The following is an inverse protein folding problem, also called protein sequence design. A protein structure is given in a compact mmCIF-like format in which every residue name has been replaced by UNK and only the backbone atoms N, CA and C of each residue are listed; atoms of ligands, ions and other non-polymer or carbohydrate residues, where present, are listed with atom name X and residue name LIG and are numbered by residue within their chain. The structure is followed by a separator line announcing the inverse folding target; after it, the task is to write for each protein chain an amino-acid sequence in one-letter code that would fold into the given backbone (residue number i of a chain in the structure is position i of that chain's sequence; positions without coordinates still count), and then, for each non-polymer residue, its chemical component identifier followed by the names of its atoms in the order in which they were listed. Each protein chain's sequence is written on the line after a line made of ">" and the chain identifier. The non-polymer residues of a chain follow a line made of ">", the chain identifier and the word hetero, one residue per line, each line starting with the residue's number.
data_IF_140810989043
#
_entry.id   IF_140810989043
#
_cell.length_a   1.000
_cell.length_b   1.000
_cell.length_c   1.000
_cell.angle_alpha   90.00
_cell.angle_beta   90.00
_cell.angle_gamma   90.00
#
_symmetry.space_group_name_H-M   'P 1'
#
loop_
_entity.id
_entity.type
_entity.pdbx_description
1 polymer ?
#
# COMPACT_ATOMS: atom_id res chain seq x y z
N UNK A 1 6.61 0.24 2.03
CA UNK A 1 6.38 1.15 3.38
C UNK A 1 6.96 0.84 4.24
N UNK A 2 7.48 0.20 5.29
CA UNK A 2 8.72 0.16 6.46
C UNK A 2 10.29 0.82 5.11
N UNK A 3 10.59 0.18 4.52
CA UNK A 3 11.56 0.63 3.98
C UNK A 3 11.60 2.25 3.38
N UNK A 4 10.47 2.46 3.10
CA UNK A 4 9.85 3.91 2.76
C UNK A 4 10.69 5.26 3.47
N UNK A 5 10.25 4.52 5.07
CA UNK A 5 11.27 5.20 6.25
C UNK A 5 12.12 5.50 5.99
N UNK A 6 13.04 4.68 5.74
CA UNK A 6 14.79 4.89 5.59
C UNK A 6 14.99 5.29 3.86
N UNK A 7 14.21 6.02 3.45
CA UNK A 7 14.60 7.13 1.99
C UNK A 7 15.80 7.42 1.56
N UNK A 8 16.96 7.94 2.44
CA UNK A 8 18.42 7.93 1.88
C UNK A 8 19.01 6.57 1.94
N UNK A 9 18.85 5.79 2.22
CA UNK A 9 19.37 3.76 2.08
C UNK A 9 18.63 3.47 0.56
N UNK A 10 17.62 3.94 -0.45
CA UNK A 10 17.11 3.37 -1.25
C UNK A 10 18.09 3.51 -2.55
N UNK A 11 18.68 4.75 -2.74
CA UNK A 11 19.42 4.69 -3.94
C UNK A 11 20.86 3.92 -4.20
N UNK A 12 21.69 3.68 -2.58
CA UNK A 12 22.64 2.22 -2.65
C UNK A 12 22.08 1.13 -2.78
N UNK A 13 20.79 0.89 -1.89
CA UNK A 13 20.08 -0.38 -1.97
C UNK A 13 19.93 -0.67 -3.59
N UNK A 14 19.26 0.45 -4.48
CA UNK A 14 18.78 0.16 -6.07
C UNK A 14 20.10 -0.39 -6.51
N UNK A 15 21.17 0.63 -6.49
CA UNK A 15 22.62 0.36 -7.03
C UNK A 15 22.80 -1.21 -7.14
N UNK A 16 23.12 -1.40 -5.80
CA UNK A 16 23.94 -2.73 -5.45
C UNK A 16 22.51 -3.94 -5.85
N UNK A 17 21.50 -3.85 -5.51
CA UNK A 17 20.29 -4.87 -6.57
C UNK A 17 20.70 -5.14 -7.71
N UNK A 18 20.60 -4.09 -8.21
CA UNK A 18 21.03 -3.67 -9.85
C UNK A 18 22.10 -4.77 -10.28
N UNK A 19 23.43 -4.57 -9.61
CA UNK A 19 24.66 -5.26 -9.89
C UNK A 19 24.55 -5.95 -9.52
N UNK A 20 23.72 -6.70 -8.87
CA UNK A 20 23.43 -8.20 -8.55
C UNK A 20 22.21 -8.82 -9.20
N UNK A 21 21.39 -8.74 -9.63
CA UNK A 21 20.31 -8.73 -10.76
C UNK A 21 20.42 -10.24 -11.30
N UNK A 22 21.28 -10.81 -11.40
CA UNK A 22 21.80 -11.86 -11.91
C UNK A 22 21.07 -13.13 -10.68
N UNK A 23 21.50 -12.92 -9.45
CA UNK A 23 21.53 -13.52 -8.26
C UNK A 23 20.10 -13.75 -7.67
N UNK A 24 19.85 -14.85 -7.50
CA UNK A 24 18.35 -14.77 -6.37
C UNK A 24 18.96 -15.95 -5.40
N UNK A 25 17.12 -16.04 -4.85
CA UNK A 25 17.25 -17.21 -3.57
C UNK A 25 18.18 -17.25 -2.39
N UNK A 26 18.87 -18.39 -2.28
CA UNK A 26 20.04 -18.31 -1.57
C UNK A 26 21.68 -17.97 -1.99
N UNK A 27 21.45 -17.83 -3.03
CA UNK A 27 22.67 -17.33 -3.62
C UNK A 27 22.87 -16.06 -3.22
N UNK A 28 21.94 -15.14 -3.40
CA UNK A 28 21.49 -13.44 -3.30
C UNK A 28 21.45 -13.45 -1.81
N UNK A 29 20.97 -14.26 -0.88
CA UNK A 29 20.86 -14.13 0.25
C UNK A 29 22.35 -13.98 1.45
N UNK A 30 23.48 -15.54 0.49
CA UNK A 30 24.54 -15.28 0.62
C UNK A 30 25.55 -14.33 -0.06
N UNK A 31 25.43 -13.51 -1.51
CA UNK A 31 26.09 -12.00 -1.32
C UNK A 31 25.31 -10.94 -0.16
N UNK A 32 24.52 -10.84 0.08
CA UNK A 32 23.70 -10.20 1.19
C UNK A 32 24.75 -9.80 2.35
N UNK A 33 24.99 -11.64 2.82
CA UNK A 33 25.25 -11.86 4.20
C UNK A 33 26.99 -11.42 4.09
N UNK A 34 27.56 -11.61 2.80
CA UNK A 34 29.20 -11.24 3.10
C UNK A 34 29.37 -9.87 2.40
N UNK A 35 28.45 -9.19 2.03
CA UNK A 35 28.66 -8.09 1.81
C UNK A 35 28.30 -6.81 3.09
N UNK A 36 27.54 -7.37 4.19
CA UNK A 36 26.85 -7.09 5.34
C UNK A 36 26.65 -5.93 5.24
N UNK A 37 26.22 -5.54 4.36
CA UNK A 37 25.61 -4.25 4.30
C UNK A 37 24.73 -3.38 5.70
N UNK A 38 24.70 -2.11 4.85
CA UNK A 38 24.37 -1.60 6.14
C UNK A 38 23.44 -0.72 6.38
N UNK A 39 22.31 -1.40 5.54
CA UNK A 39 21.11 -0.87 5.51
C UNK A 39 20.12 -1.42 6.55
N UNK A 40 19.31 -0.67 6.82
CA UNK A 40 18.18 -1.67 7.58
C UNK A 40 17.69 -2.60 6.79
N UNK A 41 17.27 -4.02 7.92
CA UNK A 41 16.83 -4.89 6.96
C UNK A 41 15.02 -4.53 6.33
N UNK A 42 14.67 -3.63 6.47
CA UNK A 42 13.49 -3.76 5.89
C UNK A 42 14.07 -3.20 4.20
N UNK A 43 14.94 -2.47 4.22
CA UNK A 43 15.33 -2.32 2.70
C UNK A 43 16.07 -3.55 1.83
N UNK A 44 16.98 -4.20 3.47
CA UNK A 44 17.69 -5.48 2.53
C UNK A 44 16.87 -6.11 2.00
N UNK A 45 15.24 -6.34 2.30
CA UNK A 45 14.26 -7.15 2.19
C UNK A 45 13.52 -6.62 0.67
N UNK A 46 13.87 -5.51 0.34
CA UNK A 46 13.30 -5.66 -0.99
C UNK A 46 14.66 -5.25 -2.02
N UNK A 47 16.11 -5.93 -1.66
CA UNK A 47 16.94 -6.48 -2.50
C UNK A 47 16.04 -7.60 -3.75
N UNK A 48 15.60 -8.55 -3.50
CA UNK A 48 15.14 -9.29 -4.44
C UNK A 48 14.21 -8.85 -5.18
N UNK A 49 13.77 -7.54 -5.33
CA UNK A 49 12.53 -6.85 -6.20
C UNK A 49 13.30 -5.35 -6.44
N UNK A 50 14.45 -5.58 -7.40
CA UNK A 50 15.20 -4.64 -8.16
C UNK A 50 14.62 -3.27 -8.78
N UNK A 51 13.28 -3.80 -9.34
CA UNK A 51 12.41 -2.93 -10.35
C UNK A 51 11.74 -1.69 -8.91
N UNK A 52 11.22 -2.92 -7.66
CA UNK A 52 10.70 -1.58 -6.02
C UNK A 52 11.78 -0.65 -6.15
N UNK A 53 12.96 -1.07 -5.97
CA UNK A 53 13.90 -0.39 -5.42
C UNK A 53 14.10 0.83 -6.66
N UNK A 54 14.53 0.61 -7.75
CA UNK A 54 14.52 1.68 -8.96
C UNK A 54 13.36 3.02 -8.86
N UNK A 55 12.46 2.09 -8.72
CA UNK A 55 10.75 2.72 -8.72
C UNK A 55 11.35 3.76 -7.64
N UNK A 56 11.80 3.21 -6.56
CA UNK A 56 11.44 4.09 -5.10
C UNK A 56 12.34 5.07 -5.54
N UNK A 57 13.61 4.56 -6.23
CA UNK A 57 14.45 5.42 -6.23
C UNK A 57 14.96 6.91 -7.29
N UNK A 58 13.77 6.45 -8.44
CA UNK A 58 13.63 7.56 -9.72
C UNK A 58 12.67 8.57 -9.18
N UNK A 59 12.33 7.95 -7.68
CA UNK A 59 11.40 9.51 -7.04
C UNK A 59 11.48 9.45 -5.88
N UNK A 60 12.81 9.91 -5.30
CA UNK A 60 13.10 10.35 -3.84
C UNK A 60 12.16 10.89 -3.25
N UNK A 61 11.27 11.92 -4.04
CA UNK A 61 10.27 12.88 -3.17
C UNK A 61 9.15 11.81 -2.69
N UNK A 62 8.56 11.58 -3.69
CA UNK A 62 7.43 10.51 -3.40
C UNK A 62 7.54 9.19 -2.09
N UNK A 63 9.22 8.66 -2.02
CA UNK A 63 9.61 7.69 -1.15
C UNK A 63 9.34 8.63 0.14
N UNK A 64 10.23 9.60 0.38
CA UNK A 64 10.49 10.68 1.33
C UNK A 64 8.50 10.43 2.49
N UNK A 65 7.69 11.01 1.43
CA UNK A 65 6.43 11.62 1.66
C UNK A 65 5.69 10.02 1.98
N UNK A 66 6.04 9.03 1.41
CA UNK A 66 5.30 7.58 1.96
C UNK A 66 6.04 6.92 3.01
N UNK A 67 6.96 7.34 3.28
CA UNK A 67 7.57 6.96 4.85
C UNK A 67 7.59 8.06 5.92
N UNK A 68 7.11 9.33 5.71
CA UNK A 68 6.76 10.48 6.48
C UNK A 68 5.71 10.09 6.54
N UNK A 69 4.61 9.89 6.01
CA UNK A 69 3.50 9.26 5.93
C UNK A 69 2.65 8.75 6.88
N UNK A 70 3.63 7.54 6.51
CA UNK A 70 3.68 5.76 7.25
C UNK A 70 4.36 5.71 9.06
N UNK A 71 5.20 6.78 9.38
CA UNK A 71 5.88 7.21 10.49
C UNK A 71 4.32 7.79 11.01
N UNK A 72 4.06 9.20 10.67
CA UNK A 72 3.26 9.91 11.36
C UNK A 72 1.86 8.69 11.52
N UNK A 73 1.08 8.33 10.33
CA UNK A 73 -0.22 8.08 10.39
C UNK A 73 -0.36 6.61 9.95
N UNK A 74 0.55 5.39 10.50
CA UNK A 74 0.51 4.10 9.67
C UNK A 74 -1.12 3.42 9.19
N UNK A 75 -2.08 3.91 10.11
CA UNK A 75 -3.28 3.54 10.11
C UNK A 75 -3.77 3.45 9.01
N UNK A 76 -4.26 5.35 8.29
CA UNK A 76 -4.13 5.70 7.43
C UNK A 76 -3.79 5.40 6.22
N UNK A 77 -2.13 4.84 6.12
CA UNK A 77 -1.79 4.49 4.61
C UNK A 77 -2.68 3.36 4.50
N UNK A 78 -2.13 2.32 5.30
CA UNK A 78 -3.01 0.86 5.27
C UNK A 78 -4.42 1.14 5.18
N UNK A 79 -5.30 2.03 5.50
CA UNK A 79 -6.71 2.10 4.80
C UNK A 79 -6.50 2.69 3.48
N UNK A 80 -5.58 3.22 3.18
CA UNK A 80 -5.67 4.17 1.72
C UNK A 80 -5.22 2.51 0.60
N UNK A 81 -4.10 2.22 1.51
CA UNK A 81 -4.36 0.85 0.54
C UNK A 81 -4.98 -0.29 0.05
N UNK A 82 -5.98 -0.39 1.24
CA UNK A 82 -7.19 -1.30 1.22
C UNK A 82 -8.48 -0.51 0.21
N UNK A 83 -8.63 0.76 0.65
CA UNK A 83 -9.09 1.47 -0.28
C UNK A 83 -9.08 1.38 -1.87
N UNK A 84 -7.82 1.70 -2.23
CA UNK A 84 -7.40 1.34 -3.79
C UNK A 84 -7.42 0.01 -4.01
N UNK A 85 -7.34 -1.06 -3.43
CA UNK A 85 -7.69 -2.58 -3.91
C UNK A 85 -9.14 -2.60 -4.05
N UNK A 86 -9.19 -2.09 -3.59
CA UNK A 86 -11.59 -2.03 -3.59
C UNK A 86 -11.84 -1.52 -4.97
N UNK A 87 -11.12 -0.59 -4.90
CA UNK A 87 -11.37 -0.09 -6.42
C UNK A 87 -11.33 -0.82 -7.83
N UNK A 88 -9.75 -0.93 -7.69
CA UNK A 88 -9.31 -2.20 -8.35
C UNK A 88 -10.10 -3.35 -8.70
N UNK A 89 -10.71 -3.97 -7.39
CA UNK A 89 -11.50 -4.91 -7.53
C UNK A 89 -13.46 -5.10 -8.28
N UNK A 90 -13.59 -3.72 -7.72
CA UNK A 90 -14.71 -3.09 -8.13
C UNK A 90 -14.64 -2.79 -9.35
N UNK A 91 -13.86 -2.83 -9.99
CA UNK A 91 -13.74 -2.43 -11.43
C UNK A 91 -13.22 -3.44 -12.48
N UNK A 92 -13.20 -4.46 -11.75
CA UNK A 92 -12.73 -6.23 -12.39
C UNK A 92 -11.22 -6.08 -12.66
N UNK A 93 -10.29 -4.81 -11.86
CA UNK A 93 -9.15 -5.45 -12.38
C UNK A 93 -8.30 -6.50 -11.66
N UNK A 94 -8.79 -6.39 -10.21
CA UNK A 94 -8.07 -6.87 -9.62
C UNK A 94 -8.70 -8.26 -9.13
N UNK A 95 -8.15 -9.71 -9.60
CA UNK A 95 -8.97 -10.61 -10.19
C UNK A 95 -7.92 -12.00 -9.91
N UNK A 96 -8.53 -12.70 -9.41
CA UNK A 96 -7.57 -13.59 -9.36
C UNK A 96 -6.91 -14.56 -10.66
N UNK A 97 -5.99 -15.06 -10.75
CA UNK A 97 -5.22 -15.07 -11.48
C UNK A 97 -4.60 -16.74 -11.53
N UNK A 98 -3.72 -17.72 -12.12
CA UNK A 98 -2.61 -18.38 -12.50
C UNK A 98 -1.98 -18.06 -11.12
N UNK A 99 -1.58 -16.79 -10.96
CA UNK A 99 -0.49 -16.69 -9.95
C UNK A 99 -0.67 -16.08 -8.97
N UNK A 100 -1.77 -15.70 -8.69
CA UNK A 100 -2.60 -14.96 -7.26
C UNK A 100 -3.53 -15.15 -7.02
N UNK A 101 -4.14 -15.58 -5.77
CA UNK A 101 -5.77 -15.57 -5.40
C UNK A 101 -5.92 -14.36 -4.49
N UNK A 102 -7.33 -13.93 -5.26
CA UNK A 102 -8.14 -12.63 -5.20
C UNK A 102 -8.96 -12.89 -3.69
N UNK A 103 -8.82 -12.86 -2.59
CA UNK A 103 -9.81 -13.03 -1.59
C UNK A 103 -10.60 -11.45 -1.10
N UNK A 104 -12.20 -11.42 -1.67
CA UNK A 104 -12.70 -10.49 -1.39
C UNK A 104 -13.86 -10.79 0.41
N UNK A 105 -13.35 -10.19 0.96
CA UNK A 105 -13.84 -10.16 2.52
C UNK A 105 -13.94 -8.81 3.20
N UNK A 106 -13.92 -8.49 4.39
CA UNK A 106 -13.57 -7.07 5.39
C UNK A 106 -12.39 -6.27 4.52
N UNK A 107 -11.60 -7.04 3.98
CA UNK A 107 -10.07 -6.59 3.44
C UNK A 107 -9.86 -7.39 1.97
N UNK A 108 -9.44 -6.62 1.10
CA UNK A 108 -8.78 -7.29 0.06
C UNK A 108 -7.57 -8.06 0.20
N UNK A 109 -7.62 -9.82 0.21
CA UNK A 109 -6.34 -10.41 0.37
C UNK A 109 -6.16 -10.65 -1.12
N UNK A 110 -4.46 -10.65 -1.00
CA UNK A 110 -3.63 -11.10 -1.92
C UNK A 110 -2.85 -12.18 -1.57
N UNK A 111 -2.84 -13.20 -2.14
CA UNK A 111 -1.72 -14.37 -2.13
C UNK A 111 -1.36 -14.95 -2.96
N UNK A 112 -0.29 -15.43 -3.17
CA UNK A 112 0.51 -15.98 -4.53
C UNK A 112 -0.17 -17.23 -4.29
N UNK A 113 -0.33 -17.97 -5.84
CA UNK A 113 -1.06 -19.72 -5.54
C UNK A 113 -0.05 -20.50 -5.10
N UNK A 114 1.56 -20.24 -5.44
CA UNK A 114 2.46 -21.60 -5.02
C UNK A 114 3.07 -20.31 -3.96
N UNK A 115 3.11 -20.82 -2.58
CA UNK A 115 3.56 -19.77 -1.07
C UNK A 115 5.04 -20.29 -1.34
N UNK A 116 5.68 -21.08 -2.30
CA UNK A 116 7.29 -20.46 -2.21
C UNK A 116 7.88 -19.53 -3.33
N UNK A 117 6.99 -18.74 -3.83
CA UNK A 117 7.27 -17.38 -4.42
C UNK A 117 6.63 -16.33 -3.88
N UNK A 118 7.06 -15.13 -4.27
CA UNK A 118 6.38 -13.59 -4.21
C UNK A 118 5.92 -13.77 -5.54
N UNK A 119 4.67 -12.93 -5.57
CA UNK A 119 4.38 -12.35 -7.07
C UNK A 119 4.14 -10.86 -6.51
N UNK A 120 4.49 -9.68 -6.74
CA UNK A 120 4.76 -8.36 -7.51
C UNK A 120 3.71 -7.59 -7.80
N UNK A 121 2.46 -7.78 -8.03
CA UNK A 121 1.44 -6.86 -9.12
C UNK A 121 1.51 -5.40 -9.31
N UNK A 122 2.47 -5.07 -10.20
CA UNK A 122 2.09 -3.71 -11.15
C UNK A 122 1.05 -3.42 -11.72
N UNK A 123 0.87 -2.08 -10.62
CA UNK A 123 -0.56 -1.27 -11.04
C UNK A 123 -0.47 -0.53 -12.00
N UNK A 124 -1.43 0.12 -13.52
CA UNK A 124 -1.08 1.28 -14.04
C UNK A 124 -1.71 2.14 -13.39
N UNK A 125 -2.09 3.33 -12.57
CA UNK A 125 -2.73 3.83 -11.68
C UNK A 125 -3.48 4.83 -12.84
N UNK A 126 -3.45 5.09 -14.20
CA UNK A 126 -4.08 5.54 -14.95
C UNK A 126 -5.35 5.14 -15.39
N UNK A 127 -5.21 3.58 -15.20
CA UNK A 127 -6.38 3.10 -15.71
C UNK A 127 -6.71 2.11 -14.06
N UNK A 128 -6.40 1.49 -13.34
CA UNK A 128 -6.65 0.42 -12.77
C UNK A 128 -7.45 1.03 -11.50
N UNK A 129 -7.65 2.67 -11.26
CA UNK A 129 -8.45 3.50 -10.47
C UNK A 129 -9.20 4.18 -11.28
N UNK A 130 -10.20 4.00 -12.26
CA UNK A 130 -11.10 4.28 -13.10
C UNK A 130 -11.88 3.20 -13.67
N UNK A 131 -13.08 3.80 -13.43
CA UNK A 131 -13.73 2.52 -14.48
C UNK A 131 -13.59 2.31 -15.93
N UNK A 132 -13.96 0.78 -16.02
CA UNK A 132 -12.99 0.49 -17.27
C UNK A 132 -14.42 1.55 -18.54
N UNK A 133 -13.84 1.83 -19.74
CA UNK A 133 -14.38 2.28 -20.81
C UNK A 133 -15.43 0.63 -22.03
N UNK A 134 -16.83 1.67 -22.17
CA UNK A 134 -17.33 0.65 -22.69
C UNK A 134 -16.82 -0.01 -23.68
N UNK A 135 -16.92 -1.25 -23.93
CA UNK A 135 -16.28 -1.87 -25.10
C UNK A 135 -14.60 -2.16 -25.45
N UNK A 136 -13.82 -2.11 -23.96
CA UNK A 136 -12.74 -1.87 -23.37
C UNK A 136 -12.36 -3.74 -22.77
N UNK A 137 -12.01 -4.17 -23.90
CA UNK A 137 -11.15 -5.44 -22.78
C UNK A 137 -9.93 -4.83 -20.96
N UNK A 138 -10.47 -5.63 -20.09
CA UNK A 138 -10.04 -5.32 -18.61
C UNK A 138 -8.61 -5.64 -18.37
N UNK A 139 -7.95 -6.14 -19.46
CA UNK A 139 -6.49 -6.62 -19.83
C UNK A 139 -5.56 -5.61 -19.34
N UNK A 140 -4.62 -5.96 -18.50
CA UNK A 140 -3.16 -5.19 -18.64
C UNK A 140 -3.06 -3.79 -17.77
N UNK A 141 -4.07 -3.77 -17.16
CA UNK A 141 -4.12 -2.70 -16.02
C UNK A 141 -3.52 -3.20 -15.10
N UNK A 142 -3.47 -4.45 -14.54
CA UNK A 142 -2.23 -4.84 -13.33
C UNK A 142 -1.30 -5.83 -14.54
N UNK A 143 -0.21 -5.72 -14.09
CA UNK A 143 0.91 -6.44 -14.17
C UNK A 143 1.33 -7.37 -13.59
N UNK A 144 2.14 -8.41 -13.81
CA UNK A 144 2.33 -9.17 -12.75
C UNK A 144 3.70 -9.70 -13.31
N UNK A 145 4.98 -10.07 -12.40
CA UNK A 145 6.47 -10.55 -12.92
C UNK A 145 5.97 -11.82 -12.65
N UNK A 146 7.46 -12.99 -12.84
CA UNK A 146 7.50 -14.06 -12.57
C UNK A 146 7.56 -14.21 -11.48
N UNK A 147 6.67 -15.02 -10.56
CA UNK A 147 7.13 -15.01 -8.94
C UNK A 147 8.65 -15.21 -9.05
N UNK A 148 9.21 -14.19 -7.79
CA UNK A 148 10.51 -14.30 -7.53
C UNK A 148 10.44 -15.48 -6.28
N UNK A 149 11.32 -16.66 -6.39
CA UNK A 149 11.74 -17.49 -5.27
C UNK A 149 12.98 -16.89 -4.26
N UNK A 150 12.17 -17.14 -2.96
CA UNK A 150 12.86 -16.05 -1.57
C UNK A 150 13.66 -17.58 -1.22
N UNK A 151 14.90 -18.47 -1.44
CA UNK A 151 15.15 -19.01 -0.95
C UNK A 151 15.28 -19.20 0.63
N UNK A 152 15.90 -20.28 1.47
CA UNK A 152 15.34 -20.41 2.91
C UNK A 152 16.21 -18.93 3.32
N UNK A 153 17.59 -18.55 2.71
CA UNK A 153 18.23 -18.09 3.70
C UNK A 153 17.77 -16.28 3.68
N UNK A 154 16.07 -16.22 2.89
CA UNK A 154 15.78 -14.62 2.97
C UNK A 154 14.75 -14.65 4.34
N UNK A 155 14.30 -15.99 5.25
CA UNK A 155 13.18 -15.76 6.08
C UNK A 155 13.73 -15.26 6.84
N UNK A 156 14.59 -15.11 7.42
CA UNK A 156 15.32 -14.40 8.73
C UNK A 156 15.32 -12.89 8.34
N UNK A 157 15.18 -12.57 7.33
CA UNK A 157 14.99 -10.88 6.80
C UNK A 157 13.84 -10.84 6.36
N UNK A 158 12.62 -11.64 6.80
CA UNK A 158 11.57 -11.00 7.10
C UNK A 158 10.35 -11.56 6.12
N UNK A 159 10.94 -12.26 4.94
CA UNK A 159 9.68 -12.58 4.10
C UNK A 159 8.70 -14.02 4.17
N UNK A 160 9.33 -14.71 5.17
CA UNK A 160 8.68 -15.99 5.65
C UNK A 160 8.09 -15.71 6.76
N UNK A 161 7.87 -14.86 7.92
CA UNK A 161 7.40 -14.01 9.09
C UNK A 161 6.97 -13.01 9.11
N UNK A 162 6.85 -12.08 7.73
CA UNK A 162 6.23 -11.17 7.58
C UNK A 162 4.79 -11.06 7.62
N UNK A 163 3.91 -10.36 8.06
CA UNK A 163 2.63 -9.80 8.27
C UNK A 163 1.67 -8.77 7.68
N UNK A 164 0.73 -8.36 7.19
CA UNK A 164 -0.05 -7.43 7.60
C UNK A 164 -1.33 -7.99 8.24
N UNK A 165 -1.41 -7.20 9.28
CA UNK A 165 -3.05 -7.59 10.03
C UNK A 165 -3.58 -6.11 9.49
N UNK A 166 -4.60 -6.16 8.67
CA UNK A 166 -5.26 -5.14 8.08
C UNK A 166 -5.99 -4.84 8.70
N UNK A 167 -6.92 -5.40 9.76
CA UNK A 167 -7.84 -5.65 10.93
C UNK A 167 -7.39 -4.38 11.86
N UNK A 168 -6.08 -4.80 12.55
CA UNK A 168 -5.26 -4.31 13.59
C UNK A 168 -4.40 -3.03 13.10
N UNK A 169 -4.53 -2.76 11.88
CA UNK A 169 -3.86 -1.53 10.95
C UNK A 169 -2.37 -1.72 11.52
N UNK A 170 -1.69 -3.10 11.20
CA UNK A 170 -0.44 -3.26 12.19
C UNK A 170 0.31 -4.30 11.23
N UNK A 171 2.05 -3.56 11.19
CA UNK A 171 2.73 -4.61 9.99
C UNK A 171 3.38 -5.55 11.40
N UNK A 172 3.48 -7.10 11.17
CA UNK A 172 4.51 -7.64 11.56
C UNK A 172 5.22 -7.89 10.79
N UNK A 173 6.85 -7.46 11.22
CA UNK A 173 7.86 -7.79 10.41
C UNK A 173 8.68 -9.05 12.14
N UNK A 174 9.05 -10.49 11.33
CA UNK A 174 9.49 -11.62 12.45
C UNK A 174 8.46 -11.83 13.52
N UNK A 175 7.44 -11.45 13.32
CA UNK A 175 6.76 -11.78 14.34
C UNK A 175 6.59 -10.96 15.40
N UNK A 176 6.52 -9.66 15.39
CA UNK A 176 7.12 -8.69 16.14
C UNK A 176 6.36 -7.52 15.67
N UNK A 177 5.49 -6.76 16.22
CA UNK A 177 5.09 -5.82 15.25
C UNK A 177 5.89 -4.72 15.21
N UNK A 178 5.95 -4.39 14.06
CA UNK A 178 6.49 -2.71 13.46
C UNK A 178 6.29 -1.40 14.04
N UNK A 179 7.10 -1.44 15.01
CA UNK A 179 6.24 0.05 16.01
C UNK A 179 6.99 1.51 15.37
N UNK A 180 7.69 1.64 14.43
CA UNK A 180 8.67 2.93 14.41
C UNK A 180 7.84 3.98 13.95
N UNK A 181 8.14 5.10 14.72
CA UNK A 181 6.81 6.40 14.48
C UNK A 181 8.18 7.57 14.50
N UNK A 182 7.69 8.71 14.08
CA UNK A 182 8.15 9.86 13.92
C UNK A 182 8.80 10.22 15.67
N UNK A 183 8.07 10.15 16.41
CA UNK A 183 8.68 9.86 18.11
C UNK A 183 10.01 9.51 18.09
N UNK A 184 9.70 8.06 17.94
CA UNK A 184 10.85 6.62 18.44
C UNK A 184 11.62 6.45 17.49
N UNK A 185 11.66 7.12 16.71
CA UNK A 185 12.38 7.01 14.85
C UNK A 185 14.14 6.74 15.22
N UNK A 186 14.58 7.62 16.30
CA UNK A 186 15.92 7.29 16.56
C UNK A 186 16.18 6.65 17.16
N UNK A 187 15.41 5.64 17.97
CA UNK A 187 15.64 4.77 19.49
C UNK A 187 14.99 3.22 18.98
N UNK A 188 14.31 3.67 17.79
CA UNK A 188 13.37 2.40 17.25
C UNK A 188 14.83 1.61 16.99
N UNK A 189 14.11 -0.09 17.69
CA UNK A 189 15.28 -1.19 17.73
C UNK A 189 14.28 -2.14 16.30
N UNK A 190 14.65 -2.46 15.28
CA UNK A 190 14.20 -2.95 13.73
C UNK A 190 14.02 -4.93 14.84
N UNK A 191 12.78 -5.07 14.59
CA UNK A 191 13.10 -6.77 15.21
C UNK A 191 14.15 -7.55 14.68
N UNK A 192 14.78 -7.56 13.66
CA UNK A 192 15.13 -8.32 12.78
C UNK A 192 17.14 -7.92 13.68
N UNK A 193 17.36 -6.69 14.27
CA UNK A 193 18.33 -6.31 14.84
C UNK A 193 19.41 -7.43 15.40
N UNK A 194 20.86 -7.11 15.22
CA UNK A 194 21.48 -7.99 15.98
C UNK A 194 21.40 -8.54 17.46
N UNK A 195 21.04 -9.80 18.15
CA UNK A 195 20.94 -10.10 19.27
C UNK A 195 19.08 -10.53 19.83
N UNK A 196 18.43 -10.28 18.58
CA UNK A 196 17.32 -10.52 18.72
C UNK A 196 17.10 -12.51 18.58
N UNK A 197 17.22 -13.07 19.44
CA UNK A 197 16.98 -14.78 19.02
C UNK A 197 15.62 -14.61 18.81
N UNK A 198 15.55 -15.08 17.21
CA UNK A 198 14.00 -15.58 16.62
C UNK A 198 13.74 -17.24 16.79
N UNK A 199 13.07 -17.10 17.50
CA UNK A 199 12.24 -18.12 17.66
C UNK A 199 11.15 -18.64 16.83
N UNK A 200 11.69 -18.97 15.22
CA UNK A 200 11.11 -19.40 14.28
C UNK A 200 9.22 -20.32 15.19
N UNK A 201 8.49 -19.77 15.00
CA UNK A 201 6.96 -20.66 15.16
C UNK A 201 7.42 -21.63 14.00
N UNK A 202 7.27 -22.95 14.89
CA UNK A 202 7.31 -24.46 13.97
C UNK A 202 5.79 -24.23 13.32
N UNK A 203 6.28 -24.08 11.84
CA UNK A 203 5.46 -24.17 10.62
C UNK A 203 4.77 -25.62 10.59
N UNK A 204 3.79 -25.26 11.13
CA UNK A 204 2.44 -26.81 11.11
C UNK A 204 1.84 -26.64 10.00
N UNK A 205 1.99 -27.02 8.93
CA UNK A 205 1.14 -27.42 7.69
C UNK A 205 -0.63 -27.99 7.99
N UNK A 206 -1.26 -26.63 7.57
CA UNK A 206 -2.31 -27.05 7.99
C UNK A 206 -3.16 -26.47 8.74
N UNK A 207 -2.44 -25.85 9.92
CA UNK A 207 -3.17 -24.60 10.54
C UNK A 207 -3.69 -23.98 10.07
N UNK A 208 -5.29 -24.15 10.00
CA UNK A 208 -5.95 -23.09 9.73
C UNK A 208 -6.15 -22.14 11.14
N UNK A 209 -5.12 -21.14 10.80
CA UNK A 209 -5.58 -19.92 12.06
C UNK A 209 -6.81 -19.37 12.02
N UNK A 210 -7.65 -20.10 12.83
CA UNK A 210 -8.77 -19.66 13.42
C UNK A 210 -9.00 -18.08 13.44
N UNK A 211 -9.07 -17.47 12.86
CA UNK A 211 -9.48 -15.79 13.11
C UNK A 211 -10.26 -15.59 13.94
N UNK A 212 -10.54 -15.26 15.37
CA UNK A 212 -11.51 -15.50 15.90
C UNK A 212 -12.47 -14.13 15.13
N UNK A 213 -13.60 -14.33 14.78
CA UNK A 213 -14.57 -13.19 14.05
C UNK A 213 -14.04 -11.92 14.58
N UNK A 214 -13.40 -11.48 14.51
CA UNK A 214 -13.37 -9.16 14.98
C UNK A 214 -14.99 -9.30 15.05
N UNK A 215 -15.84 -8.96 15.87
CA UNK A 215 -16.76 -8.64 16.31
C UNK A 215 -17.02 -7.77 15.15
N UNK A 216 -18.25 -7.08 14.20
CA UNK A 216 -18.06 -5.73 13.55
C UNK A 216 -18.27 -4.99 14.39
N UNK A 217 -16.89 -4.19 13.70
CA UNK A 217 -17.19 -2.92 14.19
C UNK A 217 -18.90 -2.26 13.64
N UNK A 218 -19.59 -1.92 14.01
CA UNK A 218 -20.61 -0.77 13.67
C UNK A 218 -19.95 0.19 13.54
N UNK A 219 -19.96 -0.03 11.91
CA UNK A 219 -19.97 1.45 11.36
C UNK A 219 -20.72 2.59 12.04
N UNK A 220 -20.89 3.35 12.62
CA UNK A 220 -21.50 4.52 12.75
C UNK A 220 -21.89 4.74 11.67
N UNK A 221 -23.56 4.67 11.06
CA UNK A 221 -23.66 5.48 10.03
C UNK A 221 -23.63 7.21 10.28
N UNK A 222 -22.10 7.52 9.47
CA UNK A 222 -22.26 8.93 8.86
C UNK A 222 -23.49 9.78 8.99
N UNK A 223 -23.92 10.55 10.36
CA UNK A 223 -24.89 11.14 10.19
C UNK A 223 -24.95 11.91 8.56
N UNK A 224 -25.92 11.83 7.65
CA UNK A 224 -26.65 12.08 6.68
C UNK A 224 -26.18 13.73 6.71
N UNK A 225 -25.68 14.21 6.24
CA UNK A 225 -25.54 15.95 5.77
C UNK A 225 -27.03 16.32 5.87
N UNK A 226 -27.85 16.72 7.14
CA UNK A 226 -29.10 17.45 6.84
C UNK A 226 -29.35 17.60 5.36
N UNK A 227 -30.41 17.74 4.85
CA UNK A 227 -30.76 17.78 3.49
C UNK A 227 -31.24 19.39 3.52
N UNK A 228 -31.02 19.90 4.67
CA UNK A 228 -31.53 21.27 4.74
C UNK A 228 -30.48 22.55 4.05
N UNK A 229 -29.41 22.09 4.24
CA UNK A 229 -28.20 23.10 3.73
C UNK A 229 -28.30 23.36 2.35
N UNK A 230 -28.40 22.26 1.41
CA UNK A 230 -28.32 22.81 0.12
C UNK A 230 -29.71 23.30 -0.51
N UNK A 231 -31.16 23.60 0.11
CA UNK A 231 -32.27 24.66 -0.08
C UNK A 231 -31.75 26.11 0.04
N UNK A 232 -31.27 26.03 0.86
CA UNK A 232 -30.68 27.78 1.25
C UNK A 232 -29.92 28.27 0.70
N UNK A 233 -29.00 27.99 -0.33
CA UNK A 233 -28.11 27.77 -1.42
C UNK A 233 -29.07 28.51 -2.60
N UNK A 234 -30.04 27.51 -3.41
CA UNK A 234 -30.44 27.90 -4.40
C UNK A 234 -32.04 28.70 -4.15
N UNK A 235 -32.37 29.41 -2.93
CA UNK A 235 -33.12 30.13 -2.69
C UNK A 235 -32.73 31.70 -2.61
N UNK A 236 -30.94 31.51 -2.42
CA UNK A 236 -30.30 32.86 -2.40
C UNK A 236 -29.58 33.26 -4.07
N UNK A 237 -29.47 32.42 -4.45
CA UNK A 237 -28.93 32.65 -6.24
C UNK A 237 -30.19 32.93 -7.11
N UNK A 238 -31.89 32.83 -6.52
CA UNK A 238 -32.52 33.09 -7.54
C UNK A 238 -33.11 34.68 -7.26
N UNK A 239 -32.97 35.26 -5.48
CA UNK A 239 -33.11 36.17 -5.12
C UNK A 239 -32.18 37.20 -5.39
N UNK A 240 -30.29 37.11 -6.18
CA UNK A 240 -30.01 37.42 -6.78
C UNK A 240 -29.84 38.01 -7.95
N UNK A 241 -30.79 37.17 -8.93
CA UNK A 241 -30.77 36.92 -10.39
C UNK A 241 -32.35 37.97 -10.31
N UNK A 242 -33.32 37.56 -9.74
CA UNK A 242 -34.29 38.76 -9.56
C UNK A 242 -34.18 40.24 -9.44
N UNK A 243 -33.09 40.05 -8.38
CA UNK A 243 -32.41 41.86 -8.16
C UNK A 243 -32.15 42.51 -9.75
N UNK A 244 -31.15 41.89 -10.41
CA UNK A 244 -30.75 42.22 -11.70
C UNK A 244 -31.76 42.65 -12.81
N UNK A 245 -32.31 41.74 -12.63
CA UNK A 245 -33.59 41.94 -14.03
C UNK A 245 -34.33 42.98 -13.64
N UNK A 246 -34.35 43.73 -12.46
CA UNK A 246 -35.10 44.92 -12.05
C UNK A 246 -34.66 45.87 -12.13
N UNK A 247 -33.13 46.18 -11.87
CA UNK A 247 -31.97 47.38 -12.03
C UNK A 247 -32.18 47.48 -13.45
N UNK A 248 -32.51 46.69 -14.23
CA UNK A 248 -31.69 46.50 -16.01
C UNK A 248 -33.38 47.19 -16.67
N UNK A 249 -34.43 46.79 -15.84
CA UNK A 249 -35.78 47.49 -16.66
C UNK A 249 -35.65 48.79 -16.34
N UNK A 250 -35.42 49.33 -14.96
CA UNK A 250 -35.77 50.64 -14.44
C UNK A 250 -34.70 51.64 -15.21
N UNK A 251 -33.67 51.28 -15.79
CA UNK A 251 -32.34 51.70 -16.63
C UNK A 251 -33.29 52.13 -18.15
N UNK A 252 -33.56 51.48 -18.63
CA UNK A 252 -34.48 51.36 -20.01
C UNK A 252 -35.82 52.42 -20.08
N UNK A 253 -36.05 52.78 -18.83
CA UNK A 253 -37.23 53.93 -18.87
C UNK A 253 -36.70 55.45 -19.28
N UNK A 254 -35.05 55.66 -18.33
CA UNK A 254 -35.18 56.75 -18.18
C UNK A 254 -34.40 57.53 -19.69
N UNK A 255 -34.25 56.89 -20.34
CA UNK A 255 -34.05 56.87 -22.19
C UNK A 255 -34.84 57.00 -23.39
N UNK A 256 -35.95 57.39 -22.72
CA UNK A 256 -37.20 57.64 -24.14
C UNK A 256 -36.95 59.15 -23.95
#
# INVERSE_FOLDING_TARGET
>A
MAAATYPDQIPQAASWADQHHYLTGDALAAAISADQLPWDPSVQALLPFPNILDMMARDPAWTRELGDAFLAQQSDVMDAVQRERQLAYRYGYLRSNPQIVVTNGPYIGIAPVNPGFIVVPYYNPAVVFFPPRPGFYVGGAIGFNFGISLGVGFRPRGWGYNRFDWGARAIYINNARWGRTWVNRGAYVHPYAAGVRHVAPAYRPGGVVATRPAEPHELRPRSEPERGAWQNGRAREEEHRGGERRGEERRGEERR
#
